data_IF_093400005098
#
_entry.id   IF_093400005098
#
_cell.length_a   1.000
_cell.length_b   1.000
_cell.length_c   1.000
_cell.angle_alpha   90.00
_cell.angle_beta   90.00
_cell.angle_gamma   90.00
#
_symmetry.space_group_name_H-M   'P 1'
#
loop_
_entity.id
_entity.type
_entity.pdbx_description
1 polymer ?
#
# COMPACT_ATOMS: atom_id res chain seq x y z
N UNK A 1 -59.56 -48.88 -31.99
CA UNK A 1 -59.31 -48.42 -30.58
C UNK A 1 -57.86 -47.63 -30.55
N UNK A 2 -57.34 -47.00 -30.67
CA UNK A 2 -55.90 -46.05 -30.38
C UNK A 2 -56.01 -45.56 -29.46
N UNK A 3 -54.92 -45.46 -28.60
CA UNK A 3 -54.07 -45.27 -27.46
C UNK A 3 -53.91 -43.74 -27.71
N UNK A 4 -54.57 -42.81 -26.36
CA UNK A 4 -54.24 -41.66 -25.75
C UNK A 4 -52.71 -41.75 -25.40
N UNK A 5 -52.27 -40.12 -26.21
CA UNK A 5 -50.88 -39.99 -25.59
C UNK A 5 -50.66 -39.73 -24.25
N UNK A 6 -49.60 -40.19 -23.70
CA UNK A 6 -49.20 -39.63 -22.25
C UNK A 6 -48.48 -37.95 -22.65
N UNK A 7 -49.36 -37.51 -21.61
CA UNK A 7 -48.29 -36.05 -21.32
C UNK A 7 -46.74 -36.53 -20.87
N UNK A 8 -45.25 -35.54 -21.08
CA UNK A 8 -44.19 -35.87 -20.69
C UNK A 8 -44.32 -34.77 -19.22
N UNK A 9 -44.01 -36.04 -18.45
CA UNK A 9 -43.89 -35.56 -17.20
C UNK A 9 -42.94 -34.26 -16.59
N UNK A 10 -44.13 -33.58 -16.08
CA UNK A 10 -43.31 -32.38 -15.43
C UNK A 10 -41.93 -32.48 -14.31
N UNK A 11 -41.24 -32.01 -15.39
CA UNK A 11 -39.61 -32.00 -14.36
C UNK A 11 -39.86 -31.36 -13.19
N UNK A 12 -39.20 -31.32 -12.21
CA UNK A 12 -39.46 -30.79 -11.01
C UNK A 12 -38.73 -29.70 -11.04
N UNK A 13 -39.42 -28.22 -11.35
CA UNK A 13 -38.28 -27.43 -11.35
C UNK A 13 -37.09 -27.26 -9.88
N UNK A 14 -35.88 -27.43 -9.87
CA UNK A 14 -35.67 -27.39 -8.48
C UNK A 14 -35.30 -25.67 -7.96
N UNK A 15 -36.39 -25.41 -7.10
CA UNK A 15 -36.15 -23.99 -6.37
C UNK A 15 -35.09 -23.34 -6.74
N UNK A 16 -34.52 -22.78 -7.26
CA UNK A 16 -33.33 -22.02 -7.24
C UNK A 16 -33.16 -21.45 -5.50
N UNK A 17 -32.34 -21.70 -5.05
CA UNK A 17 -32.21 -20.70 -3.54
C UNK A 17 -32.32 -18.95 -3.48
N UNK A 18 -33.25 -18.34 -3.03
CA UNK A 18 -33.00 -17.39 -2.71
C UNK A 18 -32.15 -16.51 -2.82
N UNK A 19 -31.61 -15.34 -3.97
CA UNK A 19 -29.85 -14.46 -3.80
C UNK A 19 -29.99 -14.23 -3.01
N UNK A 20 -29.44 -14.76 -1.57
CA UNK A 20 -28.75 -13.54 -0.19
C UNK A 20 -27.91 -12.30 -0.78
N UNK A 21 -28.67 -11.32 -1.33
CA UNK A 21 -27.99 -10.02 -1.22
C UNK A 21 -27.37 -9.27 -0.04
N UNK A 22 -26.42 -9.56 0.03
CA UNK A 22 -25.57 -8.72 1.33
C UNK A 22 -25.16 -7.43 1.11
N UNK A 23 -26.08 -6.46 1.66
CA UNK A 23 -25.36 -4.79 1.80
C UNK A 23 -24.76 -4.43 2.39
N UNK A 24 -22.99 -4.32 1.83
CA UNK A 24 -22.17 -3.46 2.83
C UNK A 24 -21.87 -2.20 2.10
N UNK A 25 -22.13 -1.20 3.07
CA UNK A 25 -21.51 -0.09 2.95
C UNK A 25 -19.89 0.02 2.21
N UNK A 26 -19.04 0.03 1.03
CA UNK A 26 -17.97 0.03 0.56
C UNK A 26 -17.64 1.71 0.88
N UNK A 27 -16.12 1.81 1.11
CA UNK A 27 -15.88 3.33 0.50
C UNK A 27 -15.45 3.91 -0.65
N UNK A 28 -16.44 4.64 -0.98
CA UNK A 28 -16.18 5.62 -2.43
C UNK A 28 -15.21 5.84 -2.73
N UNK A 29 -14.76 6.40 -2.13
CA UNK A 29 -12.90 6.97 -2.51
C UNK A 29 -11.76 6.26 -2.74
N UNK A 30 -11.60 6.05 -3.91
CA UNK A 30 -10.33 5.67 -4.37
C UNK A 30 -9.20 6.59 -4.49
N UNK A 31 -8.26 6.14 -3.53
CA UNK A 31 -7.09 6.65 -3.46
C UNK A 31 -5.97 6.28 -4.54
N UNK A 32 -5.80 6.94 -5.52
CA UNK A 32 -4.74 6.61 -6.34
C UNK A 32 -3.92 7.34 -6.81
N UNK A 33 -2.74 6.99 -7.14
CA UNK A 33 -1.44 7.63 -7.31
C UNK A 33 -1.57 8.91 -8.61
N UNK A 34 -0.81 10.17 -8.44
CA UNK A 34 -0.74 10.69 -9.43
C UNK A 34 -0.61 10.48 -11.00
N UNK A 35 -0.58 10.74 -11.57
CA UNK A 35 -0.14 10.31 -13.27
C UNK A 35 1.23 11.13 -13.30
N UNK A 36 2.46 9.92 -14.01
CA UNK A 36 3.27 10.95 -14.33
C UNK A 36 3.94 11.00 -15.54
N UNK A 37 4.22 11.93 -15.98
CA UNK A 37 4.29 12.49 -17.82
C UNK A 37 5.62 11.80 -17.79
N UNK A 38 5.73 11.07 -19.07
CA UNK A 38 6.46 10.13 -19.85
C UNK A 38 8.12 10.21 -19.90
N UNK A 39 8.40 11.79 -20.14
CA UNK A 39 9.48 12.36 -20.34
C UNK A 39 9.90 12.53 -18.48
N UNK A 40 9.16 12.88 -17.58
CA UNK A 40 9.97 13.39 -16.56
C UNK A 40 10.00 11.93 -15.69
N UNK A 41 9.30 10.97 -15.87
CA UNK A 41 9.62 9.30 -15.59
C UNK A 41 11.11 8.81 -16.30
N UNK A 42 11.32 9.25 -17.34
CA UNK A 42 12.49 9.01 -18.38
C UNK A 42 13.50 9.94 -17.36
N UNK A 43 13.57 11.06 -17.09
CA UNK A 43 14.86 11.85 -16.81
C UNK A 43 14.64 11.67 -15.09
N UNK A 44 13.87 11.47 -14.27
CA UNK A 44 14.04 10.68 -13.11
C UNK A 44 14.65 9.14 -12.62
N UNK A 45 13.98 8.23 -13.97
CA UNK A 45 15.10 7.19 -13.95
C UNK A 45 16.59 7.13 -14.21
N UNK A 46 16.75 7.84 -15.52
CA UNK A 46 18.02 8.59 -15.31
C UNK A 46 18.98 8.78 -14.73
N UNK A 47 18.53 10.10 -14.22
CA UNK A 47 18.94 10.85 -13.24
C UNK A 47 19.14 9.76 -12.18
N UNK A 48 18.71 9.02 -11.21
CA UNK A 48 18.77 8.24 -10.44
C UNK A 48 20.07 7.13 -11.04
N UNK A 49 19.59 6.78 -11.96
CA UNK A 49 20.74 5.56 -12.69
C UNK A 49 22.03 6.23 -12.63
N UNK A 50 22.23 6.99 -12.80
CA UNK A 50 23.67 7.73 -13.20
C UNK A 50 24.39 8.26 -11.53
N UNK A 51 23.53 9.15 -10.88
CA UNK A 51 23.66 8.90 -8.86
C UNK A 51 23.98 7.88 -8.46
N UNK A 52 23.04 6.81 -9.15
CA UNK A 52 23.74 5.49 -8.17
C UNK A 52 25.11 5.07 -8.26
N UNK A 53 25.53 4.96 -9.82
CA UNK A 53 26.54 4.70 -10.23
C UNK A 53 27.46 5.39 -9.81
N UNK A 54 27.35 6.88 -9.85
CA UNK A 54 28.20 7.86 -9.57
C UNK A 54 28.79 7.84 -7.88
N UNK A 55 27.49 7.02 -7.01
CA UNK A 55 28.04 7.38 -5.51
C UNK A 55 28.39 5.55 -5.42
N UNK A 56 28.29 4.55 -5.83
CA UNK A 56 28.86 3.53 -5.88
C UNK A 56 28.30 2.79 -4.96
N UNK A 57 26.83 3.01 -4.47
CA UNK A 57 26.49 2.03 -3.34
C UNK A 57 25.57 0.72 -4.13
N UNK A 58 26.16 -0.35 -3.55
CA UNK A 58 26.12 -1.96 -4.16
C UNK A 58 26.47 -2.74 -2.90
N UNK A 59 25.10 -3.56 -2.93
CA UNK A 59 24.84 -4.23 -1.70
C UNK A 59 25.80 -6.12 -2.69
N UNK A 60 26.85 -6.33 -2.00
CA UNK A 60 28.06 -7.65 -2.23
C UNK A 60 27.10 -8.74 -0.90
N UNK A 61 26.11 -9.54 -2.28
CA UNK A 61 25.70 -10.74 -1.18
C UNK A 61 27.28 -11.73 -1.60
N UNK A 62 27.18 -12.38 -0.60
CA UNK A 62 28.40 -13.95 -0.43
C UNK A 62 27.43 -14.74 -0.93
N UNK A 63 27.72 -14.88 -2.62
CA UNK A 63 27.44 -16.13 -3.22
C UNK A 63 27.93 -17.40 -2.40
N UNK A 64 28.69 -17.44 -1.31
CA UNK A 64 28.88 -18.77 -0.67
C UNK A 64 28.03 -19.20 0.43
N UNK A 65 27.12 -18.17 0.86
CA UNK A 65 25.70 -18.67 1.93
C UNK A 65 24.43 -19.37 0.94
N UNK A 66 24.76 -18.51 -0.08
CA UNK A 66 23.41 -19.43 -0.89
C UNK A 66 23.46 -20.52 -1.70
N UNK A 67 24.78 -20.98 -1.31
CA UNK A 67 24.85 -22.74 -1.97
C UNK A 67 24.47 -23.39 -0.87
N UNK A 68 23.96 -22.68 0.27
CA UNK A 68 23.98 -24.19 1.55
C UNK A 68 23.07 -23.87 2.43
N UNK A 69 21.75 -24.11 1.57
CA UNK A 69 20.98 -24.83 2.39
C UNK A 69 20.12 -26.28 1.14
N UNK A 70 20.89 -27.14 1.45
CA UNK A 70 20.17 -28.51 1.26
C UNK A 70 18.74 -28.80 2.81
N UNK A 71 17.60 -28.77 2.51
CA UNK A 71 16.18 -28.66 3.31
C UNK A 71 16.84 -29.75 3.77
N UNK A 72 16.80 -29.78 5.45
CA UNK A 72 17.34 -30.65 6.71
C UNK A 72 15.80 -31.01 7.04
N UNK A 73 15.12 -31.79 6.68
CA UNK A 73 14.35 -32.63 7.13
C UNK A 73 14.15 -32.75 8.50
N UNK A 74 12.89 -32.92 9.15
CA UNK A 74 12.51 -32.75 10.83
C UNK A 74 12.70 -34.64 10.91
N UNK A 75 13.79 -34.01 12.45
CA UNK A 75 13.84 -35.12 13.43
C UNK A 75 14.44 -33.93 14.54
N UNK A 76 13.78 -33.69 15.94
CA UNK A 76 13.06 -34.58 16.76
C UNK A 76 14.04 -34.66 17.56
N UNK A 77 13.34 -34.46 19.32
CA UNK A 77 13.88 -34.54 20.16
C UNK A 77 14.65 -33.52 21.14
N UNK A 78 14.13 -33.22 22.12
CA UNK A 78 14.30 -32.94 23.49
C UNK A 78 15.57 -33.03 24.27
N UNK A 79 16.55 -32.00 24.47
CA UNK A 79 16.85 -31.98 25.84
C UNK A 79 18.23 -30.97 26.26
N UNK A 80 18.04 -30.72 27.40
CA UNK A 80 18.76 -29.60 28.14
C UNK A 80 20.16 -30.13 28.74
N UNK A 81 21.05 -29.84 29.18
CA UNK A 81 21.95 -29.46 29.84
C UNK A 81 23.27 -28.40 29.92
N UNK A 82 23.84 -27.52 30.53
CA UNK A 82 24.90 -27.26 31.08
C UNK A 82 25.71 -27.92 31.24
N UNK A 83 27.31 -27.45 30.85
CA UNK A 83 27.84 -26.34 31.61
C UNK A 83 29.21 -26.00 31.24
N UNK A 84 29.74 -24.80 31.86
CA UNK A 84 31.10 -24.44 31.73
C UNK A 84 32.22 -24.26 30.73
N UNK A 85 32.60 -22.84 30.78
CA UNK A 85 33.58 -21.74 30.97
C UNK A 85 35.10 -22.31 30.25
N UNK A 86 35.36 -21.25 30.03
CA UNK A 86 37.26 -21.24 30.32
C UNK A 86 37.88 -21.12 28.91
N UNK A 87 38.33 -19.74 28.24
CA UNK A 87 39.74 -19.34 27.99
C UNK A 87 39.96 -20.35 26.44
N UNK A 88 40.75 -19.42 25.54
CA UNK A 88 42.10 -18.71 24.88
C UNK A 88 41.88 -17.99 23.88
N UNK A 89 42.48 -16.86 23.48
CA UNK A 89 42.66 -16.31 22.33
C UNK A 89 44.13 -16.85 21.36
N UNK A 90 43.25 -17.22 20.34
CA UNK A 90 44.61 -17.19 19.06
C UNK A 90 44.48 -15.85 17.88
N UNK A 91 45.93 -15.36 18.58
CA UNK A 91 46.79 -14.55 17.10
C UNK A 91 46.35 -14.86 15.95
N UNK A 92 46.36 -13.74 15.36
CA UNK A 92 46.99 -13.22 14.18
C UNK A 92 47.39 -14.13 13.07
N UNK A 93 46.95 -14.67 11.93
CA UNK A 93 47.62 -14.89 10.61
C UNK A 93 46.46 -14.22 9.14
N UNK A 94 47.25 -14.05 7.92
CA UNK A 94 47.56 -12.99 7.51
C UNK A 94 45.95 -13.20 6.33
N UNK A 95 45.72 -11.87 5.29
CA UNK A 95 45.32 -11.70 4.44
C UNK A 95 44.55 -12.80 3.50
N UNK A 96 43.03 -13.52 3.82
CA UNK A 96 42.58 -13.96 2.77
C UNK A 96 41.04 -13.20 2.94
N UNK A 97 40.63 -12.75 1.35
CA UNK A 97 39.66 -12.08 0.96
C UNK A 97 38.41 -12.55 1.29
N UNK A 98 38.08 -12.48 2.81
CA UNK A 98 36.60 -12.40 3.38
C UNK A 98 35.98 -11.10 2.89
N UNK A 99 35.88 -11.72 1.52
CA UNK A 99 34.50 -10.25 1.26
C UNK A 99 33.00 -10.46 2.17
N UNK A 100 33.32 -9.15 3.19
CA UNK A 100 32.15 -9.45 4.44
C UNK A 100 31.09 -9.30 3.42
N UNK A 101 30.01 -9.74 3.53
CA UNK A 101 28.22 -9.58 2.98
C UNK A 101 28.33 -7.98 3.68
N UNK A 102 27.69 -7.00 2.80
CA UNK A 102 27.56 -5.83 3.26
C UNK A 102 27.09 -4.33 2.26
N UNK A 103 26.78 -3.99 2.62
CA UNK A 103 26.59 -2.73 1.79
C UNK A 103 28.19 -1.74 1.48
N UNK A 104 28.73 -1.86 -0.18
CA UNK A 104 30.16 -0.86 -0.03
C UNK A 104 30.32 0.42 1.04
N UNK A 105 28.62 1.63 0.55
CA UNK A 105 29.13 2.63 1.83
C UNK A 105 28.23 2.57 2.71
N UNK A 106 28.33 2.47 3.83
CA UNK A 106 27.21 2.51 5.32
C UNK A 106 26.51 3.94 5.50
N UNK A 107 27.74 4.40 5.11
CA UNK A 107 27.47 6.08 5.37
C UNK A 107 25.99 6.42 4.05
N UNK A 108 26.29 6.45 2.99
CA UNK A 108 25.13 6.74 1.64
C UNK A 108 24.19 5.60 1.79
N UNK A 109 23.85 4.41 2.56
CA UNK A 109 23.19 3.28 2.48
C UNK A 109 22.19 3.96 4.07
N UNK A 110 22.66 4.33 5.15
CA UNK A 110 21.88 5.17 5.68
C UNK A 110 21.28 6.56 5.62
N UNK A 111 21.55 6.97 4.51
CA UNK A 111 20.84 8.24 3.69
C UNK A 111 19.45 7.64 3.33
N UNK A 112 19.30 6.59 2.88
CA UNK A 112 18.45 6.08 1.81
C UNK A 112 17.46 4.85 2.68
N UNK A 113 16.01 5.30 2.44
CA UNK A 113 14.72 4.30 2.99
C UNK A 113 14.56 2.98 1.95
N UNK A 114 15.33 2.06 1.73
CA UNK A 114 14.89 0.66 0.57
C UNK A 114 13.26 0.07 1.13
N UNK A 115 12.65 -0.10 0.33
CA UNK A 115 11.39 -1.01 0.58
C UNK A 115 10.16 -0.34 1.46
N UNK A 116 9.18 -0.87 0.68
CA UNK A 116 8.18 -0.19 2.00
C UNK A 116 8.12 -0.04 3.49
N UNK A 117 8.50 -1.17 4.09
CA UNK A 117 8.59 -0.94 5.61
C UNK A 117 9.41 -0.06 6.05
N UNK A 118 10.93 0.27 5.46
CA UNK A 118 11.36 1.41 5.98
C UNK A 118 11.05 2.74 5.03
N UNK A 119 10.56 3.01 4.49
CA UNK A 119 9.92 4.18 3.84
C UNK A 119 9.06 4.45 4.63
N UNK A 120 7.48 3.36 5.45
CA UNK A 120 6.95 3.47 5.98
C UNK A 120 7.54 4.03 7.68
N UNK A 121 8.15 3.43 7.82
CA UNK A 121 8.94 4.09 9.15
C UNK A 121 9.75 5.41 9.28
N UNK A 122 9.87 6.09 8.21
CA UNK A 122 10.48 7.24 7.90
C UNK A 122 9.57 8.23 7.90
N UNK A 123 9.24 7.68 7.24
CA UNK A 123 7.62 8.62 6.92
C UNK A 123 6.89 8.77 8.32
N UNK A 124 6.54 8.28 8.53
CA UNK A 124 5.97 8.33 10.28
C UNK A 124 7.07 8.96 11.20
N UNK A 125 8.25 9.09 11.05
CA UNK A 125 9.10 9.90 11.66
C UNK A 125 9.65 11.18 10.88
N UNK A 126 9.03 11.37 9.71
CA UNK A 126 8.84 12.56 9.24
C UNK A 126 10.54 13.01 8.65
N UNK A 127 11.09 11.57 8.49
CA UNK A 127 12.69 11.74 8.33
C UNK A 127 13.25 11.84 6.67
N UNK A 128 12.05 11.86 5.81
CA UNK A 128 12.06 11.81 4.18
C UNK A 128 12.19 12.87 3.56
N UNK A 129 12.31 13.28 2.63
CA UNK A 129 12.60 14.39 1.52
C UNK A 129 11.78 14.20 0.48
N UNK A 130 11.85 12.89 -0.22
CA UNK A 130 10.95 12.32 -1.91
C UNK A 130 10.83 11.26 -1.52
N UNK A 131 9.62 10.29 -1.87
CA UNK A 131 9.66 8.90 -2.09
C UNK A 131 9.20 8.72 -3.29
N UNK A 132 10.06 7.81 -3.95
CA UNK A 132 9.57 6.96 -4.95
C UNK A 132 8.70 5.45 -5.41
N UNK A 133 7.94 5.27 -5.72
CA UNK A 133 7.29 4.10 -5.25
C UNK A 133 7.24 3.08 -6.72
N UNK A 134 7.60 2.14 -7.08
CA UNK A 134 6.95 1.04 -8.06
C UNK A 134 5.70 1.17 -8.64
N UNK A 135 5.31 1.09 -10.07
CA UNK A 135 3.93 0.68 -10.39
C UNK A 135 4.24 -0.89 -10.67
N UNK A 136 5.35 -1.55 -10.66
CA UNK A 136 4.94 -3.03 -10.93
C UNK A 136 4.56 -3.77 -9.44
N UNK A 137 4.30 -3.20 -8.24
CA UNK A 137 3.81 -4.11 -7.21
C UNK A 137 2.15 -4.51 -7.32
N UNK A 138 2.58 -5.49 -7.05
CA UNK A 138 1.23 -6.37 -6.59
C UNK A 138 0.82 -7.08 -5.48
N UNK A 139 0.00 -7.10 -4.87
CA UNK A 139 -1.51 -6.18 -5.31
C UNK A 139 -0.69 -4.57 -4.20
N UNK A 140 -1.33 -3.63 -5.21
CA UNK A 140 -1.74 -2.25 -5.36
C UNK A 140 -1.67 -1.98 -3.85
N UNK A 141 -2.36 -2.53 -2.59
CA UNK A 141 -2.91 -1.96 -1.68
C UNK A 141 -1.36 -1.68 -0.65
N UNK A 142 -0.31 -2.73 -0.80
CA UNK A 142 0.96 -2.52 -0.03
C UNK A 142 1.49 -1.18 -0.61
N UNK A 143 1.13 -0.73 -1.22
CA UNK A 143 1.93 0.88 -1.45
C UNK A 143 0.82 1.82 -1.45
N UNK A 144 -0.52 1.66 -1.61
CA UNK A 144 -1.68 2.76 -1.34
C UNK A 144 -1.46 3.72 -0.09
N UNK A 145 -1.01 2.97 1.24
CA UNK A 145 -1.49 3.55 2.25
C UNK A 145 0.30 4.75 2.40
N UNK A 146 1.00 4.21 1.35
CA UNK A 146 2.13 5.26 1.55
C UNK A 146 1.41 6.96 0.48
N UNK A 147 0.21 6.76 0.19
CA UNK A 147 -0.41 8.41 -0.37
C UNK A 147 -0.70 9.39 0.57
N UNK A 148 -1.53 8.34 1.68
CA UNK A 148 -1.92 9.13 2.83
C UNK A 148 -0.87 9.68 3.33
N UNK A 149 0.20 8.90 3.90
CA UNK A 149 1.30 9.08 5.14
C UNK A 149 1.82 10.30 4.35
N UNK A 150 2.72 10.01 2.77
CA UNK A 150 3.03 11.29 2.25
C UNK A 150 2.62 12.88 2.38
N UNK A 151 1.09 12.59 2.09
CA UNK A 151 0.69 13.29 2.31
C UNK A 151 0.64 14.22 3.64
N UNK A 152 0.27 13.35 4.58
CA UNK A 152 0.35 13.90 6.13
C UNK A 152 1.16 14.75 6.51
N UNK A 153 2.73 14.21 6.04
CA UNK A 153 3.88 15.05 6.19
C UNK A 153 4.62 15.81 5.26
N UNK A 154 3.51 16.13 4.01
CA UNK A 154 4.05 17.15 2.86
C UNK A 154 5.51 16.57 2.37
N UNK A 155 5.64 15.44 2.15
CA UNK A 155 6.41 14.46 1.62
C UNK A 155 5.97 14.47 0.08
N UNK A 156 6.81 14.80 -1.07
CA UNK A 156 6.12 14.55 -1.88
C UNK A 156 6.65 12.87 -2.51
N UNK A 157 5.68 12.32 -3.30
CA UNK A 157 5.68 11.07 -3.60
C UNK A 157 5.15 10.79 -4.96
N UNK A 158 5.98 9.95 -5.32
CA UNK A 158 5.80 9.51 -7.07
C UNK A 158 5.25 8.07 -7.06
N UNK A 159 4.43 7.67 -8.19
CA UNK A 159 4.91 6.23 -8.67
C UNK A 159 5.42 6.75 -9.92
N UNK A 160 6.88 5.53 -9.66
CA UNK A 160 7.73 5.87 -11.31
C UNK A 160 7.41 3.71 -11.79
N UNK A 161 6.78 4.09 -12.85
CA UNK A 161 6.99 2.41 -13.78
C UNK A 161 8.76 2.19 -13.65
N UNK A 162 8.48 1.21 -13.88
CA UNK A 162 9.93 0.12 -14.12
C UNK A 162 11.07 0.54 -13.32
N UNK A 163 11.09 1.79 -12.43
CA UNK A 163 11.77 1.47 -11.50
C UNK A 163 12.53 0.74 -10.81
N UNK A 164 12.00 -0.65 -10.50
CA UNK A 164 12.69 -1.84 -10.07
C UNK A 164 13.85 -2.39 -11.01
N UNK A 165 13.22 -2.45 -12.45
CA UNK A 165 13.84 -3.23 -13.67
C UNK A 165 15.09 -1.83 -13.14
N UNK A 166 15.21 -1.11 -13.59
CA UNK A 166 16.42 -0.12 -13.75
C UNK A 166 17.74 0.14 -12.49
N UNK A 167 16.67 -0.22 -10.91
CA UNK A 167 17.76 0.69 -10.22
C UNK A 167 18.02 -0.23 -9.22
N UNK A 168 17.21 -1.43 -8.96
CA UNK A 168 17.66 -3.31 -8.58
C UNK A 168 18.85 -3.48 -8.85
N UNK A 169 19.47 -3.32 -10.46
CA UNK A 169 20.49 -3.76 -10.85
C UNK A 169 21.87 -3.05 -10.34
N UNK A 170 21.50 -1.71 -10.63
CA UNK A 170 22.94 -1.06 -10.15
C UNK A 170 22.67 -1.09 -8.85
N UNK A 171 22.18 -1.58 -7.75
CA UNK A 171 22.16 -1.35 -6.32
C UNK A 171 22.31 -2.75 -5.79
N UNK A 172 22.34 -3.57 -6.67
CA UNK A 172 22.62 -5.18 -6.26
C UNK A 172 21.83 -5.79 -5.61
N UNK A 173 20.20 -5.54 -5.84
CA UNK A 173 19.12 -6.03 -5.27
C UNK A 173 18.35 -6.88 -5.98
N UNK A 174 17.46 -7.64 -5.66
CA UNK A 174 16.42 -8.20 -6.38
C UNK A 174 15.86 -7.51 -7.21
N UNK A 175 14.85 -6.76 -6.47
CA UNK A 175 13.99 -6.27 -6.47
C UNK A 175 14.03 -4.58 -5.79
N UNK A 176 13.06 -3.39 -5.56
CA UNK A 176 12.86 -2.20 -4.92
C UNK A 176 11.52 -1.61 -5.08
N UNK A 177 10.42 -2.06 -4.22
CA UNK A 177 9.56 -1.58 -4.47
C UNK A 177 8.93 -0.10 -3.91
N UNK A 178 10.11 0.25 -3.04
CA UNK A 178 9.58 1.53 -2.80
C UNK A 178 11.05 1.97 -2.52
N UNK A 179 11.01 3.29 -2.49
CA UNK A 179 12.36 4.36 -2.31
C UNK A 179 12.34 5.17 -1.58
N UNK A 180 13.18 5.82 -0.64
CA UNK A 180 12.65 7.15 -0.01
C UNK A 180 14.19 7.67 0.34
N UNK A 181 14.19 8.84 0.25
CA UNK A 181 15.60 9.63 0.52
C UNK A 181 15.35 10.87 1.73
N UNK A 182 16.22 10.12 2.33
CA UNK A 182 16.13 10.97 3.53
C UNK A 182 16.33 12.42 3.87
N UNK A 183 15.97 13.23 4.70
CA UNK A 183 16.73 14.54 4.82
C UNK A 183 17.87 14.78 5.16
N UNK A 184 18.83 13.33 5.69
CA UNK A 184 19.93 13.85 6.23
C UNK A 184 20.99 13.18 4.69
N UNK A 185 19.86 13.00 3.50
CA UNK A 185 21.17 12.86 2.50
C UNK A 185 22.07 14.00 1.91
N UNK A 186 22.96 13.99 2.15
CA UNK A 186 24.15 14.48 1.25
C UNK A 186 24.58 14.45 0.21
N UNK A 187 24.40 12.73 -0.65
CA UNK A 187 25.00 12.32 -1.42
C UNK A 187 23.93 12.80 -2.66
N UNK A 188 22.54 12.55 -2.46
CA UNK A 188 21.82 12.93 -3.49
C UNK A 188 21.07 14.30 -3.07
N UNK A 189 21.45 14.93 -2.72
CA UNK A 189 20.87 16.64 -2.91
C UNK A 189 20.32 17.11 -3.91
N UNK A 190 21.20 17.24 -5.51
CA UNK A 190 21.03 17.50 -5.93
C UNK A 190 20.46 16.71 -7.13
N UNK A 191 19.86 15.34 -7.14
CA UNK A 191 19.43 14.60 -7.97
C UNK A 191 17.77 15.02 -6.81
N UNK A 192 17.96 14.45 -5.59
CA UNK A 192 16.32 14.78 -5.08
C UNK A 192 15.87 16.42 -5.92
N UNK A 193 16.73 17.34 -5.38
CA UNK A 193 16.39 18.93 -5.66
C UNK A 193 15.59 18.80 -7.38
N UNK A 194 16.13 18.14 -8.20
CA UNK A 194 15.96 18.30 -9.59
C UNK A 194 14.91 17.38 -10.03
N UNK A 195 14.53 16.19 -9.14
CA UNK A 195 13.23 15.64 -9.34
C UNK A 195 11.64 15.98 -8.85
N UNK A 196 12.14 17.14 -7.52
CA UNK A 196 10.93 17.35 -6.61
C UNK A 196 9.77 17.89 -7.28
N UNK A 197 10.70 19.05 -8.50
CA UNK A 197 9.56 19.88 -8.90
C UNK A 197 9.13 19.19 -10.54
N UNK A 198 9.46 17.83 -10.90
CA UNK A 198 8.76 17.21 -11.84
C UNK A 198 7.69 16.02 -11.50
N UNK A 199 7.92 15.96 -10.00
CA UNK A 199 6.83 14.97 -9.51
C UNK A 199 5.18 15.56 -9.20
N UNK A 200 4.39 15.19 -9.53
CA UNK A 200 3.09 15.43 -9.62
C UNK A 200 2.54 15.15 -7.68
N UNK A 201 1.95 16.67 -7.58
CA UNK A 201 1.33 16.68 -6.38
C UNK A 201 0.09 15.28 -6.13
N UNK A 202 0.15 14.71 -4.52
CA UNK A 202 -0.79 13.96 -4.59
C UNK A 202 -2.31 14.65 -3.99
N UNK A 203 -3.29 14.40 -4.32
CA UNK A 203 -4.79 14.35 -3.83
C UNK A 203 -5.44 13.80 -2.95
N UNK A 204 -6.13 13.87 -2.03
CA UNK A 204 -6.57 12.91 -1.32
C UNK A 204 -7.83 13.72 -0.87
N UNK A 205 -9.49 13.22 -1.21
CA UNK A 205 -10.27 14.30 -1.32
C UNK A 205 -11.15 14.91 0.48
N UNK A 206 -10.30 14.06 1.22
CA UNK A 206 -10.55 14.21 3.08
C UNK A 206 -9.30 14.89 3.39
N UNK A 207 -8.03 14.99 2.79
CA UNK A 207 -7.05 15.47 3.53
C UNK A 207 -6.90 16.65 2.47
N UNK A 208 -7.26 18.14 2.66
CA UNK A 208 -7.02 19.43 2.28
C UNK A 208 -5.66 19.50 2.14
N UNK A 209 -4.83 19.18 1.21
CA UNK A 209 -3.39 19.72 0.49
C UNK A 209 -3.69 21.27 0.83
N UNK A 210 -2.50 21.47 1.77
CA UNK A 210 -1.96 22.78 2.38
C UNK A 210 -2.45 23.56 1.01
N UNK A 211 -2.95 24.67 0.49
CA UNK A 211 -3.55 25.59 -0.68
C UNK A 211 -2.12 27.16 0.19
N UNK A 212 -1.22 26.75 -0.43
CA UNK A 212 -0.60 28.24 -0.84
C UNK A 212 -0.98 27.90 -2.43
N UNK A 213 -2.28 28.52 -2.43
CA UNK A 213 -2.42 29.73 -3.28
C UNK A 213 -3.80 30.19 -3.91
N UNK A 214 -4.18 31.26 -2.76
CA UNK A 214 -5.24 32.23 -3.06
C UNK A 214 -5.44 32.17 -4.74
N UNK A 215 -5.94 31.73 -5.59
CA UNK A 215 -6.35 31.96 -6.56
C UNK A 215 -7.81 32.00 -6.64
N UNK A 216 -8.93 33.01 -5.91
CA UNK A 216 -9.96 33.32 -5.94
C UNK A 216 -10.19 33.15 -7.54
N UNK A 217 -11.52 31.81 -7.63
CA UNK A 217 -11.82 31.16 -8.71
C UNK A 217 -13.33 31.72 -7.72
N UNK A 218 -14.22 32.72 -8.40
CA UNK A 218 -15.64 32.76 -8.10
C UNK A 218 -15.58 32.07 -9.02
N UNK A 219 -16.82 30.97 -8.44
CA UNK A 219 -17.88 30.03 -9.39
C UNK A 219 -18.99 30.35 -8.55
N UNK A 220 -19.36 31.43 -9.20
CA UNK A 220 -20.89 31.66 -8.51
C UNK A 220 -21.56 30.90 -8.73
N UNK A 221 -22.08 29.93 -8.01
CA UNK A 221 -23.29 29.04 -8.39
C UNK A 221 -24.04 29.79 -7.18
N UNK A 222 -25.04 30.26 -7.77
CA UNK A 222 -26.26 31.07 -7.43
C UNK A 222 -27.29 29.99 -6.61
N UNK A 223 -27.92 30.53 -5.63
CA UNK A 223 -28.53 29.63 -4.76
C UNK A 223 -30.34 30.66 -5.20
N UNK A 224 -30.91 29.40 -5.83
CA UNK A 224 -32.55 29.77 -6.11
C UNK A 224 -32.86 28.90 -4.45
N UNK A 225 -33.46 29.63 -3.85
CA UNK A 225 -34.04 28.87 -2.60
C UNK A 225 -35.36 29.35 -3.19
N UNK A 226 -36.90 28.61 -2.31
CA UNK A 226 -38.12 28.41 -2.56
C UNK A 226 -38.68 27.78 -3.53
N UNK A 227 -39.04 26.26 -3.06
CA UNK A 227 -40.87 26.72 -2.49
C UNK A 227 -40.76 25.83 -1.26
N UNK A 228 -41.38 25.85 -0.44
CA UNK A 228 -42.23 24.86 1.38
C UNK A 228 -42.98 23.93 0.44
N UNK A 229 -43.22 23.11 1.04
CA UNK A 229 -44.37 22.19 1.90
C UNK A 229 -44.12 21.28 2.88
N UNK A 230 -44.45 21.49 3.95
CA UNK A 230 -44.66 20.82 4.86
C UNK A 230 -45.80 19.40 5.23
N UNK A 231 -45.27 18.27 5.38
CA UNK A 231 -45.82 17.11 5.68
C UNK A 231 -45.33 16.27 6.72
N UNK A 232 -45.47 16.69 8.09
CA UNK A 232 -45.84 16.09 9.30
C UNK A 232 -45.47 14.33 9.51
N UNK A 233 -44.49 13.87 9.83
CA UNK A 233 -44.58 12.37 10.72
C UNK A 233 -44.01 12.34 11.64
N UNK A 234 -44.43 12.49 12.88
CA UNK A 234 -44.21 12.08 14.35
C UNK A 234 -43.13 10.87 14.02
N UNK A 235 -42.21 11.54 15.16
CA UNK A 235 -41.58 10.23 16.06
C UNK A 235 -41.13 11.20 17.45
N UNK A 236 -41.23 10.17 18.56
CA UNK A 236 -41.44 11.11 19.75
C UNK A 236 -39.49 10.50 20.48
N UNK A 237 -39.76 11.60 21.00
CA UNK A 237 -38.52 12.04 22.59
C UNK A 237 -37.62 11.19 22.47
N UNK A 238 -35.98 12.23 22.82
CA UNK A 238 -35.24 11.69 23.04
C UNK A 238 -34.82 11.93 24.67
N UNK A 239 -34.54 10.64 25.07
CA UNK A 239 -33.53 10.70 26.49
C UNK A 239 -32.19 9.89 26.29
N UNK A 240 -31.07 10.75 26.83
CA UNK A 240 -30.05 10.48 27.59
C UNK A 240 -28.83 9.61 27.39
N UNK A 241 -27.44 9.78 27.04
CA UNK A 241 -26.58 9.24 27.70
C UNK A 241 -25.41 11.04 27.51
N UNK A 242 -25.94 11.31 28.79
CA UNK A 242 -24.69 13.01 28.83
C UNK A 242 -23.40 12.37 28.97
N UNK A 243 -22.37 12.10 28.99
CA UNK A 243 -20.71 12.35 28.69
C UNK A 243 -19.83 13.48 28.18
N UNK A 244 -19.00 14.04 29.19
CA UNK A 244 -18.67 15.69 28.95
C UNK A 244 -17.93 15.87 27.80
N UNK A 245 -17.86 16.93 27.33
CA UNK A 245 -17.20 17.43 26.13
C UNK A 245 -15.06 17.42 26.64
N UNK A 246 -14.38 16.65 25.86
CA UNK A 246 -13.38 17.07 25.86
C UNK A 246 -12.94 17.77 24.92
N UNK A 247 -12.35 19.34 25.64
CA UNK A 247 -11.96 20.49 24.29
C UNK A 247 -11.03 20.25 23.43
N UNK A 248 -11.76 20.23 22.04
CA UNK A 248 -10.40 19.95 20.96
C UNK A 248 -11.11 19.82 19.99
N UNK A 249 -12.04 19.33 19.32
CA UNK A 249 -12.75 18.54 18.68
C UNK A 249 -13.75 19.46 17.73
N UNK A 250 -13.13 19.77 16.59
CA UNK A 250 -14.02 20.30 15.54
C UNK A 250 -15.45 19.29 15.35
N UNK A 251 -16.49 19.80 15.49
CA UNK A 251 -17.88 18.87 15.91
C UNK A 251 -17.93 18.64 13.74
N UNK A 252 -17.65 17.59 13.54
CA UNK A 252 -17.97 16.57 12.40
C UNK A 252 -20.14 16.65 12.29
N UNK A 253 -20.36 17.30 11.69
CA UNK A 253 -21.83 17.27 11.68
C UNK A 253 -21.87 16.02 10.49
N UNK A 254 -22.21 15.11 11.02
CA UNK A 254 -22.72 13.87 10.27
C UNK A 254 -23.95 14.16 9.25
N UNK A 255 -24.14 14.08 8.16
CA UNK A 255 -25.90 14.40 7.42
C UNK A 255 -25.79 12.98 6.83
N UNK A 256 -27.16 12.79 6.84
CA UNK A 256 -27.87 11.56 6.63
C UNK A 256 -28.11 11.62 5.32
N UNK A 257 -27.08 10.23 4.59
CA UNK A 257 -26.86 9.91 3.10
C UNK A 257 -28.43 9.19 2.95
N UNK A 258 -29.52 9.53 2.34
CA UNK A 258 -30.49 8.70 1.29
C UNK A 258 -30.00 8.24 0.01
N UNK A 259 -29.84 6.67 0.10
CA UNK A 259 -29.39 5.54 -0.96
C UNK A 259 -30.74 5.91 -1.96
N UNK A 260 -30.41 6.18 -3.07
CA UNK A 260 -31.18 6.52 -4.36
C UNK A 260 -31.27 5.12 -4.63
N UNK A 261 -30.26 4.04 -5.22
CA UNK A 261 -30.25 2.92 -6.04
C UNK A 261 -29.06 1.80 -5.78
N UNK A 262 -29.05 0.52 -5.48
CA UNK A 262 -28.30 -0.38 -4.91
C UNK A 262 -28.33 -1.14 -5.97
N UNK A 263 -27.04 -1.21 -6.70
CA UNK A 263 -26.05 -2.25 -7.72
C UNK A 263 -25.21 -3.30 -6.87
N UNK A 264 -25.55 -4.70 -7.41
CA UNK A 264 -24.76 -5.83 -6.74
C UNK A 264 -23.56 -5.80 -7.60
N UNK A 265 -22.79 -5.67 -6.26
CA UNK A 265 -21.30 -6.15 -6.92
C UNK A 265 -20.85 -7.36 -7.45
N UNK A 266 -20.60 -7.29 -8.88
CA UNK A 266 -20.54 -8.35 -10.23
C UNK A 266 -19.39 -9.19 -9.73
N UNK A 267 -18.35 -8.93 -9.05
CA UNK A 267 -17.10 -9.61 -8.75
C UNK A 267 -17.28 -10.51 -7.61
N UNK A 268 -18.43 -10.40 -6.86
CA UNK A 268 -18.26 -11.50 -5.63
C UNK A 268 -18.88 -13.35 -5.80
N UNK A 269 -17.47 -13.99 -6.49
CA UNK A 269 -18.34 -15.33 -6.36
C UNK A 269 -17.94 -16.08 -5.09
N UNK A 270 -19.53 -16.90 -5.24
CA UNK A 270 -19.72 -17.48 -3.87
C UNK A 270 -19.45 -18.91 -3.42
N UNK A 271 -18.38 -19.60 -2.21
CA UNK A 271 -17.99 -20.64 -2.20
C UNK A 271 -19.59 -21.56 -2.28
N UNK A 272 -19.15 -22.67 -2.51
CA UNK A 272 -20.11 -23.85 -2.06
C UNK A 272 -20.69 -24.27 -1.12
N UNK A 273 -21.71 -24.26 -0.23
CA UNK A 273 -21.51 -25.11 0.59
C UNK A 273 -21.12 -26.19 1.00
N UNK A 274 -20.36 -26.13 2.18
CA UNK A 274 -19.83 -27.67 2.55
C UNK A 274 -20.64 -28.76 3.36
N UNK A 275 -21.14 -29.59 2.32
CA UNK A 275 -22.02 -30.41 2.78
C UNK A 275 -22.55 -31.17 1.72
N UNK A 276 -22.12 -32.37 1.25
CA UNK A 276 -22.45 -33.89 1.25
C UNK A 276 -21.56 -35.01 0.62
N UNK A 277 -21.22 -36.04 1.58
CA UNK A 277 -20.29 -36.99 1.73
C UNK A 277 -21.40 -37.48 0.21
N UNK A 278 -20.36 -37.89 -0.78
CA UNK A 278 -20.63 -38.58 -1.75
C UNK A 278 -20.24 -39.90 -1.69
N UNK A 279 -21.20 -41.21 -1.06
CA UNK A 279 -21.41 -42.14 -0.94
C UNK A 279 -21.19 -42.44 -2.33
N UNK A 280 -20.07 -43.26 -2.66
CA UNK A 280 -19.98 -43.81 -4.01
C UNK A 280 -20.77 -45.07 -4.05
N UNK A 281 -21.29 -45.49 -5.30
CA UNK A 281 -21.98 -47.04 -5.89
C UNK A 281 -20.90 -47.83 -6.03
#
# INVERSE_FOLDING_TARGET
>A
MAAAPQAPGRGSVRKMRPLTVKTSLNNPYTICWSALEREDMHFILQTLEDTFKSTGLEKIEDKRRNKKQPFSKKQGREKCSMDVDTSEDPEKKPEGNQQVSGWTSVHVRKQLAIGVNEVTRALERNELLLVLVCKSVKPAIITSHLIQLSLSRMVPACQVPRLSERIAPVIGLKCVLALGFRKTTTDFVDAVKAIIPRVPSLSVPWLPGRREDSRENSESDSLENEDKEILDTSFEDLSKCRKRPIEGQQAVELQPLKIKKLIPNPNKKRKPPKSKKTTSK
#
